data_IF_369999038057
#
_entry.id   IF_369999038057
#
_cell.length_a   1.000
_cell.length_b   1.000
_cell.length_c   1.000
_cell.angle_alpha   90.00
_cell.angle_beta   90.00
_cell.angle_gamma   90.00
#
_symmetry.space_group_name_H-M   'P 1'
#
loop_
_entity.id
_entity.type
_entity.pdbx_description
1 polymer ?
#
# COMPACT_ATOMS: atom_id res chain seq x y z
N UNK A 1 -6.51 47.51 -46.35
CA UNK A 1 -5.94 46.71 -46.68
C UNK A 1 -5.74 45.69 -45.06
N UNK A 2 -5.44 46.52 -43.87
CA UNK A 2 -5.27 45.93 -42.43
C UNK A 2 -5.90 44.56 -42.18
N UNK A 3 -7.03 44.38 -42.13
CA UNK A 3 -8.13 43.32 -41.86
C UNK A 3 -7.85 41.81 -42.78
N UNK A 4 -7.43 41.94 -43.73
CA UNK A 4 -6.82 40.75 -44.86
C UNK A 4 -5.54 40.36 -44.42
N UNK A 5 -4.46 41.08 -43.51
CA UNK A 5 -3.43 40.18 -43.32
C UNK A 5 -3.14 39.94 -42.24
N UNK A 6 -4.16 40.23 -41.05
CA UNK A 6 -4.62 39.63 -39.88
C UNK A 6 -5.81 38.63 -39.87
N UNK A 7 -6.23 38.05 -40.97
CA UNK A 7 -7.20 36.69 -41.28
C UNK A 7 -6.23 36.02 -41.47
N UNK A 8 -5.36 36.44 -42.40
CA UNK A 8 -3.78 35.31 -42.99
C UNK A 8 -3.14 35.15 -42.23
N UNK A 9 -2.63 35.97 -40.93
CA UNK A 9 -1.84 35.86 -40.03
C UNK A 9 -2.40 34.39 -38.97
N UNK A 10 -4.02 34.85 -38.67
CA UNK A 10 -3.87 33.53 -37.69
C UNK A 10 -4.99 32.09 -38.24
N UNK A 11 -4.61 32.21 -40.06
CA UNK A 11 -4.97 30.92 -40.58
C UNK A 11 -3.30 30.38 -40.70
N UNK A 12 -2.83 31.49 -40.76
CA UNK A 12 -0.85 30.59 -40.50
C UNK A 12 -0.73 30.06 -38.64
N UNK A 13 -1.39 30.82 -37.95
CA UNK A 13 -1.35 30.22 -36.57
C UNK A 13 -1.52 29.03 -36.29
N UNK A 14 -3.21 28.88 -36.60
CA UNK A 14 -3.88 27.85 -36.66
C UNK A 14 -3.36 26.13 -37.49
N UNK A 15 -2.74 26.47 -38.45
CA UNK A 15 -2.12 25.56 -39.50
C UNK A 15 -0.33 25.07 -38.75
N UNK A 16 -0.03 25.45 -37.61
CA UNK A 16 1.32 25.33 -36.86
C UNK A 16 0.54 24.66 -35.61
N UNK A 17 -0.75 23.87 -35.37
CA UNK A 17 -1.06 23.48 -34.25
C UNK A 17 -1.29 21.72 -34.42
N UNK A 18 -1.13 21.43 -35.75
CA UNK A 18 -1.01 19.92 -36.34
C UNK A 18 0.61 19.30 -35.93
N UNK A 19 1.02 19.31 -34.69
CA UNK A 19 2.03 18.63 -33.74
C UNK A 19 1.35 17.54 -34.37
N UNK A 20 1.86 16.57 -35.10
CA UNK A 20 1.58 15.54 -35.63
C UNK A 20 1.98 14.36 -33.87
N UNK A 21 1.13 14.08 -33.14
CA UNK A 21 1.44 13.32 -32.45
C UNK A 21 1.49 11.98 -33.15
N UNK A 22 3.44 11.89 -33.03
CA UNK A 22 4.00 10.65 -33.34
C UNK A 22 3.69 10.05 -32.19
N UNK A 23 3.10 9.25 -32.27
CA UNK A 23 3.19 8.03 -31.04
C UNK A 23 4.35 7.65 -30.54
N UNK A 24 4.46 8.33 -29.25
CA UNK A 24 5.95 8.03 -28.02
C UNK A 24 5.93 6.83 -28.23
N UNK A 25 7.11 6.03 -28.79
CA UNK A 25 7.47 4.79 -28.65
C UNK A 25 8.08 4.83 -27.30
N UNK A 26 7.72 3.89 -26.30
CA UNK A 26 7.76 4.10 -24.80
C UNK A 26 9.30 2.51 -24.95
N UNK A 27 10.62 2.90 -24.42
CA UNK A 27 11.73 1.91 -23.97
C UNK A 27 11.11 1.26 -22.59
N UNK A 28 11.59 0.00 -22.27
CA UNK A 28 11.20 -0.86 -21.16
C UNK A 28 11.84 0.49 -19.33
N UNK A 29 12.87 1.14 -19.98
CA UNK A 29 13.14 2.11 -18.26
C UNK A 29 12.31 3.07 -18.19
N UNK A 30 11.68 3.61 -19.57
CA UNK A 30 10.77 4.55 -20.01
C UNK A 30 9.35 4.36 -18.73
N UNK A 31 9.28 3.24 -19.31
CA UNK A 31 7.68 1.91 -18.79
C UNK A 31 8.07 2.11 -17.41
N UNK A 32 9.47 1.02 -16.90
CA UNK A 32 9.15 1.00 -15.38
C UNK A 32 9.51 2.78 -14.63
N UNK A 33 10.16 3.95 -15.57
CA UNK A 33 10.22 4.76 -14.28
C UNK A 33 8.97 5.46 -13.93
N UNK A 34 8.22 5.62 -15.30
CA UNK A 34 6.86 6.24 -15.38
C UNK A 34 6.07 5.56 -14.64
N UNK A 35 5.93 3.70 -14.37
CA UNK A 35 5.33 3.15 -13.49
C UNK A 35 5.86 3.35 -11.77
N UNK A 36 6.64 3.50 -11.76
CA UNK A 36 7.37 3.86 -10.42
C UNK A 36 6.77 5.32 -9.56
N UNK A 37 6.42 6.43 -10.72
CA UNK A 37 6.13 7.60 -10.21
C UNK A 37 4.42 7.54 -9.99
N UNK A 38 3.99 6.94 -10.74
CA UNK A 38 2.55 7.48 -11.26
C UNK A 38 1.72 5.68 -10.81
N UNK A 39 2.13 4.74 -10.48
CA UNK A 39 1.31 3.84 -10.30
C UNK A 39 0.98 3.79 -8.42
N UNK A 40 -0.64 3.45 -8.79
CA UNK A 40 -1.34 4.02 -7.36
C UNK A 40 -0.67 3.01 -6.34
N UNK A 41 -0.70 1.63 -6.35
CA UNK A 41 0.51 0.88 -5.55
C UNK A 41 1.06 1.06 -4.82
N UNK A 42 1.79 2.32 -5.34
CA UNK A 42 3.04 2.52 -4.74
C UNK A 42 2.84 3.87 -3.97
N UNK A 43 1.95 4.47 -4.94
CA UNK A 43 1.36 5.83 -3.72
C UNK A 43 0.96 5.43 -2.82
N UNK A 44 -0.18 4.29 -2.44
CA UNK A 44 -0.39 3.61 -0.91
C UNK A 44 0.61 3.28 -0.17
N UNK A 45 1.96 2.85 -0.65
CA UNK A 45 2.87 2.61 -0.02
C UNK A 45 3.61 3.85 0.56
N UNK A 46 3.40 4.64 -0.17
CA UNK A 46 4.10 6.21 0.23
C UNK A 46 3.36 7.03 1.53
N UNK A 47 1.80 6.85 1.30
CA UNK A 47 1.37 6.72 2.47
C UNK A 47 1.42 5.90 3.72
N UNK A 48 1.32 4.58 3.44
CA UNK A 48 1.36 3.84 4.82
C UNK A 48 2.74 4.23 5.09
N UNK A 49 3.95 4.68 4.36
CA UNK A 49 5.21 5.31 5.00
C UNK A 49 5.26 6.63 5.76
N UNK A 50 4.26 7.61 5.05
CA UNK A 50 3.70 8.58 5.80
C UNK A 50 2.72 8.46 7.48
N UNK A 51 1.95 7.55 7.02
CA UNK A 51 1.25 7.12 8.44
C UNK A 51 2.29 6.74 9.49
N UNK A 52 3.53 5.92 9.31
CA UNK A 52 4.39 5.28 10.44
C UNK A 52 5.28 7.01 10.83
N UNK A 53 5.33 7.23 9.93
CA UNK A 53 5.98 9.00 10.77
C UNK A 53 4.62 9.63 11.52
N UNK A 54 3.45 9.88 11.32
CA UNK A 54 3.09 10.03 12.16
C UNK A 54 2.58 9.67 13.39
N UNK A 55 2.66 8.08 13.37
CA UNK A 55 2.52 7.27 14.50
C UNK A 55 4.21 7.81 15.05
N UNK A 56 5.22 7.84 14.80
CA UNK A 56 6.06 8.41 15.29
C UNK A 56 5.85 9.65 16.48
N UNK A 57 5.08 10.57 15.36
CA UNK A 57 4.72 11.96 16.41
C UNK A 57 3.90 12.02 17.37
N UNK A 58 3.33 10.71 17.18
CA UNK A 58 2.17 10.37 18.22
C UNK A 58 3.20 9.59 19.14
N UNK A 59 3.89 8.51 19.38
CA UNK A 59 5.29 8.09 20.39
C UNK A 59 5.82 9.20 20.97
N UNK A 60 6.35 10.47 20.10
CA UNK A 60 6.67 11.14 20.71
C UNK A 60 5.71 11.99 21.92
N UNK A 61 4.80 12.09 21.32
CA UNK A 61 3.33 13.00 22.09
C UNK A 61 3.18 12.28 23.18
N UNK A 62 3.57 11.22 23.77
CA UNK A 62 3.45 10.64 25.04
C UNK A 62 4.61 10.98 25.89
N UNK A 63 5.32 11.84 25.61
CA UNK A 63 6.40 12.26 26.69
C UNK A 63 6.36 14.00 26.84
N UNK A 64 5.09 14.01 26.21
CA UNK A 64 4.37 15.38 26.34
C UNK A 64 3.28 16.03 27.42
N UNK A 65 2.91 16.92 28.18
CA UNK A 65 2.06 16.79 28.69
C UNK A 65 0.67 16.70 27.47
N UNK A 66 -0.51 16.11 28.30
CA UNK A 66 -1.67 16.39 28.01
C UNK A 66 -2.54 17.54 28.90
N UNK A 67 -3.30 18.59 27.63
CA UNK A 67 -3.83 19.85 28.56
C UNK A 67 -5.22 18.82 28.20
N UNK A 68 -6.43 18.96 29.25
CA UNK A 68 -8.05 18.92 28.72
C UNK A 68 -8.80 19.82 29.51
N UNK A 69 -9.51 20.88 28.39
CA UNK A 69 -10.55 21.56 29.20
C UNK A 69 -11.69 20.78 29.01
N UNK A 70 -12.91 21.04 30.69
CA UNK A 70 -14.23 20.77 30.20
C UNK A 70 -15.13 21.65 30.92
N UNK A 71 -16.13 21.86 30.61
CA UNK A 71 -17.81 22.69 31.41
C UNK A 71 -18.69 21.89 31.23
N UNK A 72 -19.71 22.05 32.15
CA UNK A 72 -20.60 21.25 31.86
C UNK A 72 -21.51 22.06 32.96
N UNK A 73 -22.96 22.01 32.58
CA UNK A 73 -24.03 22.60 33.41
C UNK A 73 -25.06 21.37 33.76
N UNK A 74 -25.49 21.62 34.80
CA UNK A 74 -26.19 20.38 35.23
C UNK A 74 -27.45 20.74 36.13
N UNK A 75 -28.82 20.29 36.22
CA UNK A 75 -29.70 19.90 37.15
C UNK A 75 -29.80 18.97 37.81
N UNK A 76 -29.87 19.07 38.95
CA UNK A 76 -30.41 17.75 40.14
C UNK A 76 -31.69 18.19 40.78
N UNK A 77 -32.23 17.49 40.07
CA UNK A 77 -33.46 17.23 40.50
C UNK A 77 -34.13 16.21 41.38
N UNK A 78 -34.37 16.59 43.35
CA UNK A 78 -35.18 15.38 43.92
C UNK A 78 -34.62 15.76 45.21
N UNK A 79 -34.01 15.03 46.39
CA UNK A 79 -33.72 15.10 47.58
C UNK A 79 -31.68 15.91 47.36
N UNK A 80 -31.61 16.97 47.46
CA UNK A 80 -30.34 17.77 47.23
C UNK A 80 -30.45 18.39 48.44
N UNK A 81 -29.01 18.73 49.12
CA UNK A 81 -28.44 18.99 50.27
C UNK A 81 -28.65 20.58 49.97
N UNK A 82 -29.59 21.66 50.64
CA UNK A 82 -29.27 23.00 50.11
C UNK A 82 -27.93 23.51 50.67
N UNK A 83 -27.53 23.99 49.90
CA UNK A 83 -25.76 25.04 49.79
C UNK A 83 -26.17 25.91 51.06
N UNK A 84 -27.04 26.27 51.17
CA UNK A 84 -27.25 27.79 52.11
C UNK A 84 -27.97 27.09 53.61
N UNK A 85 -28.27 26.10 53.54
CA UNK A 85 -28.77 25.42 55.00
C UNK A 85 -28.16 24.36 55.49
N UNK A 86 -27.64 23.63 54.23
CA UNK A 86 -26.98 22.11 55.22
C UNK A 86 -28.11 21.20 55.02
N UNK A 87 -29.63 21.56 54.84
CA UNK A 87 -30.47 20.98 55.28
C UNK A 87 -30.91 20.15 53.57
N UNK A 88 -31.02 18.56 54.00
CA UNK A 88 -31.68 17.92 52.54
C UNK A 88 -33.16 18.30 52.67
N UNK A 89 -33.20 18.87 50.97
CA UNK A 89 -34.53 19.30 50.93
C UNK A 89 -35.42 18.54 49.30
N UNK A 90 -36.43 18.68 49.01
CA UNK A 90 -36.23 18.30 47.37
C UNK A 90 -36.77 19.40 46.52
N UNK A 91 -35.75 19.93 45.98
CA UNK A 91 -35.85 20.96 45.18
C UNK A 91 -35.05 20.63 44.07
N UNK A 92 -34.98 20.96 43.04
CA UNK A 92 -33.82 21.54 41.43
C UNK A 92 -32.52 22.55 42.04
N UNK A 93 -31.17 22.16 41.88
CA UNK A 93 -30.33 22.59 42.40
C UNK A 93 -29.52 22.67 40.69
N UNK A 94 -28.78 24.03 40.62
CA UNK A 94 -28.19 24.01 39.48
C UNK A 94 -26.65 24.18 39.71
N UNK A 95 -25.76 23.96 38.69
CA UNK A 95 -24.49 24.05 38.91
C UNK A 95 -23.73 24.44 37.63
N UNK A 96 -22.78 25.07 37.52
CA UNK A 96 -21.81 25.01 36.13
C UNK A 96 -20.68 24.92 36.83
N UNK A 97 -19.89 23.98 36.27
CA UNK A 97 -18.67 23.67 36.59
C UNK A 97 -17.53 23.61 35.22
N UNK A 98 -16.34 24.41 35.45
CA UNK A 98 -15.64 24.36 34.52
C UNK A 98 -14.21 24.29 34.80
N UNK A 99 -13.35 23.52 34.56
CA UNK A 99 -12.26 22.81 34.66
C UNK A 99 -11.11 22.57 33.66
N UNK A 100 -9.85 22.64 34.12
CA UNK A 100 -8.82 22.32 33.00
C UNK A 100 -7.73 21.33 33.72
N UNK A 101 -7.11 20.45 33.15
CA UNK A 101 -6.22 19.59 33.58
C UNK A 101 -5.32 19.17 32.74
N UNK A 102 -4.02 19.51 33.41
CA UNK A 102 -2.75 19.17 32.86
C UNK A 102 -2.02 17.31 33.65
N UNK A 103 -1.51 16.69 32.25
CA UNK A 103 -1.22 15.45 32.71
C UNK A 103 0.23 15.20 32.22
N UNK A 104 1.20 14.71 33.09
CA UNK A 104 2.64 14.16 32.00
C UNK A 104 2.99 13.07 32.62
N UNK A 105 3.27 11.94 31.72
CA UNK A 105 3.80 10.82 32.08
C UNK A 105 5.50 11.25 32.49
N UNK A 106 6.10 11.28 33.60
CA UNK A 106 7.20 11.20 34.10
C UNK A 106 7.63 10.36 34.01
N UNK A 107 7.50 8.63 34.21
CA UNK A 107 8.16 7.42 34.62
C UNK A 107 6.61 6.54 33.92
N UNK A 108 6.49 5.76 33.06
CA UNK A 108 5.68 4.43 32.62
C UNK A 108 6.60 2.84 32.59
N UNK A 109 7.34 2.53 33.21
CA UNK A 109 8.20 1.48 32.67
C UNK A 109 8.53 1.08 32.19
N UNK A 110 9.82 2.30 31.17
CA UNK A 110 9.97 2.06 29.94
C UNK A 110 8.97 2.20 28.67
N UNK A 111 7.45 1.98 28.89
CA UNK A 111 6.85 1.60 27.44
C UNK A 111 6.84 2.52 26.84
N UNK A 112 7.18 4.36 27.38
CA UNK A 112 6.78 5.22 26.11
C UNK A 112 8.21 5.29 25.44
N UNK A 113 9.55 4.68 25.89
CA UNK A 113 10.80 4.89 25.43
C UNK A 113 10.70 3.31 24.45
N UNK A 114 10.17 2.45 24.89
CA UNK A 114 10.36 0.81 24.09
C UNK A 114 9.26 1.33 22.91
N UNK A 115 8.21 2.63 22.67
CA UNK A 115 7.34 2.50 21.99
C UNK A 115 8.01 3.54 21.00
N UNK A 116 8.56 4.50 21.58
CA UNK A 116 9.14 5.26 20.78
C UNK A 116 10.60 4.51 19.75
N UNK A 117 11.23 3.89 20.25
CA UNK A 117 12.11 2.53 19.45
C UNK A 117 11.31 2.09 18.67
N UNK A 118 10.44 1.38 18.55
CA UNK A 118 9.53 0.41 17.89
C UNK A 118 8.63 1.38 16.76
N UNK A 119 8.35 2.57 17.15
CA UNK A 119 7.78 3.33 16.67
C UNK A 119 9.01 3.84 15.21
N UNK A 120 10.19 3.73 15.38
CA UNK A 120 11.24 4.57 15.11
C UNK A 120 11.51 3.16 13.48
N UNK A 121 11.66 1.46 14.40
CA UNK A 121 11.86 0.16 13.09
C UNK A 121 10.04 0.44 12.60
N UNK A 122 9.33 0.64 13.21
CA UNK A 122 7.77 0.47 12.38
C UNK A 122 8.15 1.70 10.58
N UNK A 123 8.98 2.60 11.09
CA UNK A 123 9.46 4.26 9.86
C UNK A 123 10.14 2.82 8.95
N UNK A 124 10.96 2.21 9.14
CA UNK A 124 11.84 1.26 8.70
C UNK A 124 11.35 0.12 7.45
N UNK A 125 10.93 -0.32 8.41
CA UNK A 125 9.63 -1.73 7.89
C UNK A 125 8.69 -0.93 6.99
N UNK A 126 8.04 0.55 6.90
CA UNK A 126 7.49 0.29 5.90
C UNK A 126 8.10 1.51 4.99
N UNK A 127 9.26 2.14 5.14
CA UNK A 127 10.15 1.96 4.19
C UNK A 127 10.98 1.13 3.07
N UNK A 128 10.94 -0.38 3.75
CA UNK A 128 11.40 -1.46 3.27
C UNK A 128 10.10 -1.64 2.08
N UNK A 129 9.32 -2.00 3.00
CA UNK A 129 7.53 -2.13 2.42
C UNK A 129 7.30 -1.17 0.66
N UNK A 130 7.49 0.35 0.80
CA UNK A 130 7.66 0.69 -0.20
C UNK A 130 9.18 0.37 -1.11
N UNK A 131 9.90 0.46 -0.75
CA UNK A 131 10.93 -0.34 -2.14
C UNK A 131 10.66 -1.39 -2.44
N UNK A 132 10.21 -2.80 -2.09
CA UNK A 132 9.23 -3.98 -2.19
C UNK A 132 8.40 -3.56 -3.23
N UNK A 133 7.93 -2.87 -2.74
CA UNK A 133 6.76 -2.50 -3.64
C UNK A 133 7.14 -1.98 -5.40
N UNK A 134 8.22 -0.68 -5.18
CA UNK A 134 8.76 -0.24 -6.38
C UNK A 134 9.16 -1.91 -7.30
N UNK A 135 9.67 -2.35 -6.50
CA UNK A 135 10.60 -4.16 -7.02
C UNK A 135 9.81 -4.93 -7.49
N UNK A 136 8.49 -5.38 -7.06
CA UNK A 136 7.34 -5.87 -8.03
C UNK A 136 6.27 -4.79 -8.68
N UNK A 137 6.67 -3.51 -8.79
CA UNK A 137 5.88 -2.69 -9.90
C UNK A 137 6.71 -3.18 -11.22
N UNK A 138 7.93 -3.11 -11.11
CA UNK A 138 9.27 -2.94 -12.04
C UNK A 138 9.41 -4.34 -12.29
N UNK A 139 9.35 -5.30 -12.24
CA UNK A 139 9.27 -6.93 -12.45
C UNK A 139 7.73 -6.99 -13.11
N UNK A 140 7.03 -6.72 -12.94
CA UNK A 140 5.42 -6.68 -13.52
C UNK A 140 5.76 -5.64 -14.46
N UNK A 141 6.26 -4.73 -14.73
CA UNK A 141 5.91 -3.62 -16.35
C UNK A 141 6.88 -4.50 -16.95
N UNK A 142 8.31 -4.72 -16.66
CA UNK A 142 9.03 -5.68 -17.29
C UNK A 142 8.44 -7.06 -18.03
N UNK A 143 7.89 -7.93 -17.27
CA UNK A 143 7.25 -9.14 -18.06
C UNK A 143 6.24 -8.45 -18.70
N UNK A 144 5.13 -7.23 -18.61
CA UNK A 144 4.18 -7.10 -19.37
C UNK A 144 4.32 -6.67 -20.76
N UNK A 145 5.80 -5.84 -20.64
CA UNK A 145 6.63 -4.99 -21.77
C UNK A 145 6.95 -6.12 -22.98
N UNK A 146 7.82 -7.15 -22.02
CA UNK A 146 8.27 -8.36 -22.83
C UNK A 146 7.32 -9.17 -23.39
N UNK A 147 5.91 -9.13 -23.17
CA UNK A 147 4.52 -9.82 -23.94
C UNK A 147 4.46 -9.00 -24.71
N UNK A 148 4.00 -7.35 -24.22
CA UNK A 148 3.40 -6.90 -25.80
C UNK A 148 4.81 -6.86 -26.92
N UNK A 149 6.02 -7.20 -26.47
CA UNK A 149 7.20 -7.73 -27.88
C UNK A 149 6.74 -8.85 -28.19
N UNK A 150 6.76 -10.01 -27.64
CA UNK A 150 6.26 -11.32 -28.36
C UNK A 150 5.06 -11.21 -29.08
N UNK A 151 3.74 -10.72 -28.37
CA UNK A 151 2.67 -10.60 -29.34
C UNK A 151 2.91 -9.58 -30.56
N UNK A 152 3.84 -8.55 -30.62
CA UNK A 152 4.06 -7.58 -31.65
C UNK A 152 4.80 -8.71 -32.73
N UNK A 153 6.03 -9.64 -32.29
CA UNK A 153 6.60 -9.98 -33.17
C UNK A 153 5.99 -10.75 -33.75
N UNK A 154 5.15 -11.61 -33.09
CA UNK A 154 4.11 -12.94 -33.46
C UNK A 154 3.32 -12.47 -34.51
N UNK A 155 2.69 -11.25 -33.77
CA UNK A 155 1.88 -10.65 -35.47
C UNK A 155 2.15 -10.21 -36.59
N UNK A 156 3.41 -9.90 -36.54
CA UNK A 156 4.51 -9.79 -37.28
C UNK A 156 4.64 -11.24 -38.38
N UNK A 157 5.33 -12.36 -37.67
CA UNK A 157 4.89 -13.69 -38.10
C UNK A 157 3.84 -13.75 -39.35
N UNK A 158 2.77 -14.03 -38.35
CA UNK A 158 1.36 -14.26 -38.91
C UNK A 158 1.12 -13.41 -40.44
N UNK A 159 1.02 -12.21 -40.33
CA UNK A 159 0.62 -10.97 -41.00
C UNK A 159 1.17 -11.64 -42.37
N UNK A 160 2.97 -11.87 -42.18
CA UNK A 160 3.91 -12.66 -43.81
C UNK A 160 3.23 -13.58 -44.09
N UNK A 161 2.71 -14.55 -43.03
CA UNK A 161 2.38 -16.19 -43.14
C UNK A 161 0.70 -15.63 -44.36
N UNK A 162 0.60 -14.71 -43.91
CA UNK A 162 -1.31 -14.62 -44.59
C UNK A 162 -0.63 -14.34 -46.10
N UNK A 163 0.44 -13.02 -46.03
CA UNK A 163 0.78 -12.30 -47.43
C UNK A 163 1.00 -13.68 -48.47
N UNK A 164 1.89 -14.59 -47.72
CA UNK A 164 2.35 -16.01 -48.62
C UNK A 164 1.29 -16.89 -48.90
N UNK A 165 0.08 -16.82 -48.12
CA UNK A 165 -0.96 -18.00 -48.63
C UNK A 165 -1.99 -16.82 -49.24
N UNK A 166 -1.60 -15.56 -49.79
CA UNK A 166 -2.60 -14.92 -50.61
C UNK A 166 -2.14 -15.13 -51.83
N UNK A 167 -0.64 -14.85 -52.43
CA UNK A 167 -0.07 -14.87 -53.22
C UNK A 167 -0.30 -16.98 -53.35
N UNK A 168 -0.17 -17.45 -52.83
CA UNK A 168 -0.27 -18.79 -53.32
C UNK A 168 -1.30 -19.47 -53.46
N UNK A 169 -2.97 -18.86 -52.99
CA UNK A 169 -4.64 -18.89 -53.72
C UNK A 169 -4.64 -18.17 -55.01
N UNK A 170 -3.96 -16.50 -55.36
CA UNK A 170 -4.16 -15.85 -56.40
C UNK A 170 -3.44 -17.27 -57.48
N UNK A 171 -2.28 -17.89 -57.30
CA UNK A 171 -1.76 -18.83 -58.15
C UNK A 171 -2.43 -19.60 -58.67
N UNK A 172 -2.98 -20.40 -57.06
CA UNK A 172 -3.68 -21.76 -57.65
C UNK A 172 -4.90 -21.65 -58.38
N UNK A 173 -5.95 -20.08 -58.07
CA UNK A 173 -6.51 -19.56 -58.65
C UNK A 173 -6.90 -19.79 -60.48
N UNK A 174 -5.13 -19.34 -60.88
CA UNK A 174 -5.16 -19.10 -62.14
C UNK A 174 -4.89 -20.25 -62.78
N UNK A 175 -4.13 -21.65 -62.08
CA UNK A 175 -3.34 -22.96 -62.23
C UNK A 175 -5.00 -23.81 -62.58
N UNK A 176 -6.35 -23.78 -61.58
CA UNK A 176 -7.28 -24.40 -61.79
C UNK A 176 -8.37 -23.86 -63.22
N UNK A 177 -8.23 -22.08 -63.22
CA UNK A 177 -8.36 -21.95 -64.59
C UNK A 177 -8.05 -22.51 -66.05
N UNK A 178 -6.62 -22.56 -65.71
CA UNK A 178 -5.88 -23.25 -66.53
C UNK A 178 -6.14 -24.66 -66.94
N UNK A 179 -6.85 -25.21 -65.67
CA UNK A 179 -6.99 -26.93 -66.03
C UNK A 179 -6.02 -27.63 -65.12
N UNK A 180 -4.65 -26.96 -64.85
CA UNK A 180 -3.17 -27.40 -64.32
C UNK A 180 -3.19 -28.04 -63.19
N UNK A 181 -4.50 -27.78 -62.31
CA UNK A 181 -4.68 -28.56 -61.04
C UNK A 181 -6.04 -28.84 -60.50
N UNK A 182 -6.29 -29.74 -59.88
CA UNK A 182 -7.47 -29.87 -59.27
C UNK A 182 -8.49 -29.13 -58.75
N UNK A 183 -9.46 -29.01 -58.87
CA UNK A 183 -10.25 -27.59 -57.92
C UNK A 183 -10.51 -28.23 -56.32
N UNK A 184 -9.90 -29.25 -55.97
CA UNK A 184 -10.00 -29.38 -54.61
C UNK A 184 -8.63 -28.97 -54.11
N UNK A 185 -7.32 -29.00 -54.84
CA UNK A 185 -6.68 -28.09 -54.20
C UNK A 185 -6.63 -26.80 -53.93
N UNK A 186 -7.41 -26.32 -54.98
CA UNK A 186 -7.87 -24.67 -54.30
C UNK A 186 -9.06 -24.71 -53.30
N UNK A 187 -9.72 -25.66 -53.51
CA UNK A 187 -10.76 -25.60 -51.66
C UNK A 187 -9.52 -25.76 -50.99
N UNK A 188 -8.23 -26.03 -50.45
CA UNK A 188 -7.63 -26.75 -49.25
C UNK A 188 -6.80 -25.16 -49.03
N UNK A 189 -6.19 -24.59 -50.20
CA UNK A 189 -5.68 -23.56 -50.04
C UNK A 189 -6.48 -21.83 -49.82
N UNK A 190 -7.72 -22.27 -50.21
CA UNK A 190 -8.81 -21.06 -49.35
C UNK A 190 -9.08 -21.60 -48.00
N UNK A 191 -9.39 -22.94 -47.64
CA UNK A 191 -9.40 -22.99 -46.50
C UNK A 191 -8.24 -22.93 -45.45
N UNK A 192 -7.20 -22.83 -45.86
CA UNK A 192 -5.59 -22.38 -45.11
C UNK A 192 -5.97 -20.75 -45.38
N UNK A 193 -5.89 -19.71 -45.66
CA UNK A 193 -6.06 -18.59 -46.35
C UNK A 193 -6.91 -18.16 -44.90
N UNK A 194 -8.28 -18.95 -45.05
CA UNK A 194 -9.40 -18.51 -44.46
C UNK A 194 -8.58 -18.53 -42.53
N UNK A 195 -7.93 -20.05 -42.03
CA UNK A 195 -7.31 -20.20 -41.04
C UNK A 195 -6.20 -19.03 -40.91
N UNK A 196 -5.15 -19.03 -41.27
CA UNK A 196 -4.74 -17.54 -41.29
C UNK A 196 -4.84 -16.32 -41.36
N UNK A 197 -6.03 -15.93 -42.04
CA UNK A 197 -6.66 -14.78 -41.44
C UNK A 197 -7.52 -14.47 -40.26
N UNK A 198 -7.75 -16.09 -39.63
CA UNK A 198 -8.20 -15.96 -38.23
C UNK A 198 -6.75 -15.66 -36.93
N UNK A 199 -5.91 -16.21 -37.37
CA UNK A 199 -4.73 -16.49 -36.99
C UNK A 199 -4.10 -14.70 -36.57
N UNK A 200 -4.05 -14.12 -37.74
CA UNK A 200 -4.00 -12.57 -37.72
C UNK A 200 -4.58 -11.84 -36.68
N UNK A 201 -5.63 -12.20 -36.56
CA UNK A 201 -7.46 -11.41 -35.87
C UNK A 201 -6.85 -11.80 -34.55
N UNK A 202 -6.65 -12.89 -34.28
CA UNK A 202 -6.34 -13.62 -32.85
C UNK A 202 -5.37 -13.01 -32.26
N UNK A 203 -4.10 -12.75 -33.07
CA UNK A 203 -2.87 -12.15 -32.69
C UNK A 203 -3.15 -10.81 -32.59
N UNK A 204 -3.76 -9.80 -32.97
CA UNK A 204 -3.93 -8.25 -32.90
C UNK A 204 -4.55 -8.48 -31.85
N UNK A 205 -5.69 -9.14 -31.72
CA UNK A 205 -6.08 -9.07 -30.42
C UNK A 205 -5.45 -9.71 -29.19
N UNK A 206 -4.03 -10.29 -29.31
CA UNK A 206 -3.72 -10.54 -28.17
C UNK A 206 -2.78 -9.73 -28.54
N UNK A 207 -2.06 -8.43 -29.08
CA UNK A 207 -1.34 -7.63 -28.79
C UNK A 207 -2.21 -6.75 -27.89
N UNK A 208 -3.46 -5.93 -28.74
CA UNK A 208 -4.43 -4.90 -28.08
C UNK A 208 -3.91 -5.19 -26.84
N UNK A 209 -4.99 -6.76 -26.53
CA UNK A 209 -4.95 -7.41 -24.44
C UNK A 209 -3.34 -6.67 -24.03
N UNK A 210 -2.57 -7.24 -24.23
CA UNK A 210 -1.17 -6.76 -23.97
C UNK A 210 -0.66 -5.52 -24.05
N UNK A 211 -1.11 -4.57 -24.65
CA UNK A 211 -0.78 -3.46 -24.87
C UNK A 211 -1.70 -2.72 -23.44
N UNK A 212 -2.67 -2.88 -23.56
CA UNK A 212 -4.13 -2.79 -22.21
C UNK A 212 -3.50 -3.16 -20.79
N UNK A 213 -3.00 -4.32 -20.70
CA UNK A 213 -2.30 -4.74 -19.52
C UNK A 213 -1.35 -4.19 -19.50
N UNK A 214 0.16 -3.71 -19.99
CA UNK A 214 0.98 -2.80 -19.74
C UNK A 214 0.45 -1.22 -19.43
N UNK A 215 -0.29 -0.61 -20.42
CA UNK A 215 -0.91 0.37 -19.98
C UNK A 215 -1.53 0.87 -18.77
N UNK A 216 -2.56 -0.05 -17.88
CA UNK A 216 -2.93 -0.30 -16.84
C UNK A 216 -2.14 -0.25 -15.57
N UNK A 217 -0.77 -1.08 -15.71
CA UNK A 217 0.15 -0.81 -14.91
C UNK A 217 0.54 0.07 -14.79
N UNK A 218 0.94 0.96 -16.15
CA UNK A 218 1.49 2.31 -16.04
C UNK A 218 0.46 3.38 -15.73
N UNK A 219 -1.36 3.44 -15.56
CA UNK A 219 -1.84 3.93 -14.74
C UNK A 219 -2.10 5.01 -16.30
N UNK A 220 -2.18 5.03 -17.63
CA UNK A 220 -2.00 5.61 -18.59
C UNK A 220 -3.30 5.67 -18.82
N UNK A 221 -3.91 7.10 -19.41
CA UNK A 221 -5.00 7.44 -19.73
C UNK A 221 -5.55 6.88 -20.75
N UNK A 222 -4.85 7.53 -21.85
CA UNK A 222 -4.49 6.86 -23.32
C UNK A 222 -3.57 5.67 -24.12
N UNK A 223 -4.52 4.54 -24.25
CA UNK A 223 -3.70 3.18 -24.25
C UNK A 223 -3.63 2.90 -26.28
N UNK A 224 -5.12 3.74 -26.70
CA UNK A 224 -4.60 3.65 -27.84
C UNK A 224 -3.70 3.87 -28.99
N UNK A 225 -3.29 4.94 -28.22
CA UNK A 225 -1.58 5.33 -29.42
C UNK A 225 -0.15 5.19 -28.35
N UNK A 226 -0.53 4.29 -27.11
CA UNK A 226 0.37 3.27 -26.79
C UNK A 226 1.22 2.55 -27.40
N UNK A 227 2.05 2.47 -27.90
CA UNK A 227 3.28 1.88 -28.49
C UNK A 227 4.69 1.27 -27.95
N UNK A 228 5.18 0.36 -28.02
CA UNK A 228 6.58 0.18 -27.31
C UNK A 228 7.53 0.26 -28.22
N UNK A 229 9.14 -0.06 -27.92
CA UNK A 229 10.28 0.27 -28.44
C UNK A 229 10.64 -0.98 -29.30
N UNK A 230 10.64 -1.43 -30.58
CA UNK A 230 11.42 -3.27 -30.88
C UNK A 230 12.41 -3.28 -30.43
N UNK A 231 13.23 -2.31 -29.89
CA UNK A 231 14.39 -2.63 -29.52
C UNK A 231 14.53 -3.84 -28.08
N UNK A 232 15.27 -4.74 -28.48
CA UNK A 232 15.49 -6.07 -27.86
C UNK A 232 16.21 -6.96 -28.13
N UNK A 233 17.89 -5.79 -27.70
CA UNK A 233 19.12 -6.45 -27.70
C UNK A 233 19.79 -6.91 -26.21
N UNK A 234 18.75 -7.56 -25.78
CA UNK A 234 18.97 -7.79 -24.02
C UNK A 234 19.95 -9.31 -24.14
N UNK A 235 21.40 -8.58 -24.83
CA UNK A 235 22.71 -9.44 -23.67
C UNK A 235 22.72 -9.90 -22.60
N UNK A 236 22.71 -11.32 -22.38
CA UNK A 236 23.52 -11.15 -20.91
C UNK A 236 24.39 -10.72 -20.83
N UNK A 237 24.79 -9.20 -20.16
CA UNK A 237 25.89 -8.94 -20.08
C UNK A 237 26.69 -8.90 -18.80
N UNK A 238 25.76 -9.49 -18.28
CA UNK A 238 26.42 -9.71 -16.89
C UNK A 238 26.90 -10.86 -16.63
N UNK A 239 26.27 -12.02 -17.55
CA UNK A 239 26.80 -13.57 -17.69
C UNK A 239 26.09 -14.22 -16.25
N UNK A 240 25.17 -13.79 -15.57
CA UNK A 240 24.74 -14.59 -14.65
C UNK A 240 24.89 -15.69 -14.12
N UNK A 241 24.39 -16.48 -15.89
CA UNK A 241 24.61 -17.67 -15.84
C UNK A 241 25.77 -18.40 -15.70
N UNK A 242 26.82 -17.51 -15.35
CA UNK A 242 27.76 -18.33 -15.25
C UNK A 242 28.24 -18.62 -13.40
N UNK A 243 27.22 -17.72 -13.00
CA UNK A 243 27.53 -17.46 -11.63
C UNK A 243 26.68 -19.11 -11.15
N UNK A 244 27.08 -19.82 -9.67
CA UNK A 244 26.16 -20.39 -8.89
C UNK A 244 24.89 -20.29 -8.16
N UNK A 245 24.16 -21.04 -8.33
CA UNK A 245 23.00 -20.62 -7.84
C UNK A 245 22.87 -20.17 -5.98
N UNK A 246 24.37 -21.15 -5.20
CA UNK A 246 24.83 -20.55 -4.02
C UNK A 246 24.93 -19.46 -4.02
N UNK A 247 26.08 -18.70 -4.99
CA UNK A 247 26.66 -17.59 -4.98
C UNK A 247 25.24 -16.23 -5.31
N UNK A 248 24.77 -16.78 -5.83
CA UNK A 248 23.20 -16.11 -6.25
C UNK A 248 22.35 -15.79 -5.09
N UNK A 249 22.41 -17.21 -3.90
CA UNK A 249 21.30 -17.30 -2.62
C UNK A 249 22.22 -15.89 -1.63
N UNK A 250 23.46 -16.56 -1.66
CA UNK A 250 24.14 -15.22 -0.33
C UNK A 250 24.24 -14.06 -0.83
N UNK A 251 23.99 -13.57 -2.27
CA UNK A 251 24.11 -12.30 -2.10
C UNK A 251 22.49 -11.51 -1.78
N UNK A 252 21.47 -12.65 -2.54
CA UNK A 252 20.55 -12.40 -2.09
C UNK A 252 20.07 -12.06 -1.08
N UNK A 253 20.65 -13.42 0.03
CA UNK A 253 20.38 -13.13 1.24
C UNK A 253 21.07 -11.75 2.28
N UNK A 254 22.18 -11.25 2.03
CA UNK A 254 22.41 -9.71 2.18
C UNK A 254 21.94 -8.94 1.90
N UNK A 255 21.03 -8.75 1.07
CA UNK A 255 20.79 -7.61 -0.18
C UNK A 255 18.77 -7.88 0.01
N UNK A 256 18.25 -8.73 0.19
CA UNK A 256 17.16 -8.77 -0.30
C UNK A 256 16.10 -8.11 1.11
N UNK A 257 15.30 -7.08 -0.10
CA UNK A 257 14.21 -6.56 0.57
C UNK A 257 13.52 -7.36 1.89
N UNK A 258 12.75 -8.19 1.27
CA UNK A 258 11.91 -9.31 2.16
C UNK A 258 12.46 -9.97 3.11
N UNK A 259 13.61 -10.04 3.08
CA UNK A 259 14.66 -10.53 4.40
C UNK A 259 14.74 -9.33 5.63
N UNK A 260 14.81 -8.17 5.02
CA UNK A 260 14.88 -6.83 5.63
C UNK A 260 13.43 -5.96 6.29
N UNK A 261 12.53 -6.83 5.80
CA UNK A 261 11.62 -6.36 6.36
C UNK A 261 10.97 -7.55 7.31
N UNK A 262 11.43 -8.67 7.26
CA UNK A 262 11.30 -10.21 7.91
C UNK A 262 11.86 -9.63 9.69
N UNK A 263 12.88 -9.29 9.14
CA UNK A 263 14.20 -9.01 10.41
C UNK A 263 13.69 -7.96 11.00
N UNK A 264 13.30 -6.72 10.48
CA UNK A 264 12.71 -5.17 11.02
C UNK A 264 11.26 -6.13 11.98
N UNK A 265 10.85 -6.57 11.34
CA UNK A 265 9.56 -6.96 12.17
C UNK A 265 9.49 -8.08 13.52
N UNK A 266 10.33 -8.57 13.19
CA UNK A 266 11.41 -9.39 14.38
C UNK A 266 11.81 -8.33 15.21
N UNK A 267 12.17 -7.47 14.98
CA UNK A 267 13.21 -6.30 16.07
C UNK A 267 11.68 -5.55 16.95
N UNK A 268 10.62 -5.27 15.90
CA UNK A 268 9.29 -4.77 16.55
C UNK A 268 8.54 -5.57 17.84
N UNK A 269 8.72 -6.81 17.51
CA UNK A 269 8.04 -7.79 18.19
C UNK A 269 9.04 -7.91 19.69
N UNK A 270 10.36 -8.14 19.47
CA UNK A 270 10.96 -7.52 20.93
C UNK A 270 10.48 -6.31 21.80
N UNK A 271 10.53 -5.28 20.83
CA UNK A 271 9.84 -3.90 21.24
C UNK A 271 8.70 -4.59 22.46
N UNK A 272 7.34 -5.14 21.27
CA UNK A 272 6.61 -4.89 21.75
C UNK A 272 6.66 -6.43 23.46
N UNK A 273 7.55 -6.78 23.00
CA UNK A 273 7.80 -7.97 24.99
C UNK A 273 8.18 -6.68 25.83
N UNK A 274 9.12 -6.03 25.17
CA UNK A 274 9.45 -5.02 26.11
C UNK A 274 8.39 -3.85 26.82
N UNK A 275 7.53 -3.44 25.74
CA UNK A 275 6.47 -2.60 26.15
C UNK A 275 5.59 -3.81 27.25
N UNK A 276 5.03 -4.48 26.97
CA UNK A 276 4.84 -5.78 27.63
C UNK A 276 5.13 -5.89 28.92
N UNK A 277 6.45 -6.08 29.20
CA UNK A 277 7.05 -6.10 30.75
C UNK A 277 6.85 -4.93 31.23
N UNK A 278 7.34 -3.42 30.88
CA UNK A 278 6.89 -2.11 31.57
C UNK A 278 5.45 -2.21 32.06
N UNK A 279 4.55 -3.26 31.75
CA UNK A 279 3.48 -3.18 32.76
C UNK A 279 3.58 -3.58 34.41
N UNK A 280 4.55 -4.46 34.47
CA UNK A 280 4.98 -4.48 36.24
C UNK A 280 5.62 -4.02 36.54
N UNK A 281 5.95 -2.61 36.12
CA UNK A 281 7.06 -1.18 36.53
C UNK A 281 5.77 -0.58 37.53
N UNK A 282 6.40 0.16 38.30
CA UNK A 282 5.67 1.20 38.58
C UNK A 282 5.18 2.15 37.53
N UNK A 283 4.01 2.95 37.60
CA UNK A 283 4.28 4.26 37.07
C UNK A 283 4.25 5.95 37.87
N UNK A 284 4.71 7.07 37.36
CA UNK A 284 4.94 8.01 37.95
C UNK A 284 4.23 9.19 37.17
N UNK A 285 3.38 9.81 37.36
CA UNK A 285 2.82 10.76 36.91
C UNK A 285 2.68 12.01 37.64
N UNK A 286 2.94 12.88 36.68
CA UNK A 286 2.92 14.59 37.32
C UNK A 286 1.22 15.32 37.08
N UNK A 287 0.21 15.61 37.67
CA UNK A 287 -0.75 16.50 37.28
C UNK A 287 -1.01 17.82 37.69
N UNK A 288 -1.37 18.52 37.12
CA UNK A 288 -2.01 20.23 37.38
C UNK A 288 -3.28 20.13 37.10
N UNK A 289 -4.60 20.81 38.33
CA UNK A 289 -5.64 20.13 37.84
C UNK A 289 -6.25 22.22 38.12
N UNK A 290 -7.30 22.77 37.75
CA UNK A 290 -7.90 23.71 37.54
C UNK A 290 -9.12 23.41 37.67
N UNK A 291 -10.15 24.09 38.25
CA UNK A 291 -11.77 23.42 38.49
C UNK A 291 -12.33 24.60 39.34
N UNK A 292 -13.07 25.04 38.64
CA UNK A 292 -14.20 26.36 39.52
C UNK A 292 -15.85 25.75 39.11
N UNK A 293 -16.54 26.49 40.33
CA UNK A 293 -17.72 25.80 39.99
C UNK A 293 -18.69 27.21 40.68
N UNK A 294 -20.35 27.51 40.03
CA UNK A 294 -20.84 28.45 40.12
C UNK A 294 -21.89 27.44 40.23
N UNK A 295 -22.87 27.84 41.33
CA UNK A 295 -24.13 27.63 41.60
C UNK A 295 -25.24 28.92 41.78
N UNK A 296 -26.24 28.44 41.23
CA UNK A 296 -27.62 29.66 41.30
C UNK A 296 -28.75 29.26 42.34
N UNK A 297 -28.27 28.64 43.37
CA UNK A 297 -28.70 28.87 45.03
C UNK A 297 -28.53 30.09 45.61
N UNK A 298 -29.58 30.69 46.69
CA UNK A 298 -29.67 31.78 47.29
C UNK A 298 -28.46 31.79 48.11
N UNK A 299 -28.13 32.92 48.76
CA UNK A 299 -26.72 32.97 49.70
C UNK A 299 -27.16 33.40 50.96
N UNK A 300 -27.00 33.17 51.61
CA UNK A 300 -26.72 33.90 53.44
C UNK A 300 -26.34 35.53 53.00
N UNK A 301 -27.45 36.29 52.94
CA UNK A 301 -26.47 37.72 53.09
C UNK A 301 -26.73 38.73 54.30
N UNK A 302 -26.89 38.01 55.38
CA UNK A 302 -26.81 38.77 56.85
C UNK A 302 -27.31 37.30 57.94
N UNK A 303 -27.29 37.72 58.69
CA UNK A 303 -27.90 36.99 59.77
C UNK A 303 -28.79 38.34 61.00
N UNK A 304 -30.26 38.20 61.16
CA UNK A 304 -30.95 38.84 61.95
C UNK A 304 -31.56 38.06 63.68
N UNK A 305 -31.53 38.63 64.67
CA UNK A 305 -32.35 37.93 65.42
C UNK A 305 -33.50 37.95 64.89
N UNK A 306 -33.83 36.14 65.91
CA UNK A 306 -35.19 35.34 65.47
C UNK A 306 -36.15 36.60 66.40
N UNK A 307 -37.14 36.99 66.03
CA UNK A 307 -37.89 37.94 66.47
C UNK A 307 -39.00 36.96 67.09
N UNK A 308 -39.45 36.09 66.31
CA UNK A 308 -40.26 35.33 66.81
C UNK A 308 -40.32 34.15 68.04
N UNK A 309 -38.97 33.24 68.19
CA UNK A 309 -38.29 32.79 69.08
C UNK A 309 -36.63 32.70 69.12
N UNK A 310 -36.94 34.15 70.10
CA UNK A 310 -35.67 34.94 70.41
C UNK A 310 -34.51 33.58 70.91
N UNK A 311 -34.83 32.94 71.54
CA UNK A 311 -33.41 32.10 72.34
C UNK A 311 -34.26 30.78 72.39
N UNK A 312 -33.09 29.78 72.06
CA UNK A 312 -33.53 28.52 72.33
C UNK A 312 -32.75 28.07 73.30
N UNK A 313 -32.99 26.61 74.09
CA UNK A 313 -32.09 26.15 75.35
C UNK A 313 -30.88 25.22 74.43
N UNK A 314 -30.24 25.27 74.95
CA UNK A 314 -28.90 24.40 74.05
C UNK A 314 -27.94 23.94 75.33
N UNK A 315 -29.18 23.93 76.69
CA UNK A 315 -28.41 22.97 77.85
C UNK A 315 -28.89 23.66 79.22
N UNK A 316 -28.83 22.53 80.26
CA UNK A 316 -28.91 23.27 81.90
C UNK A 316 -27.70 23.01 82.66
N UNK A 317 -27.51 23.90 83.27
CA UNK A 317 -26.48 23.95 84.53
C UNK A 317 -26.53 22.77 85.78
N UNK A 318 -25.62 22.07 85.34
CA UNK A 318 -25.34 21.12 86.55
C UNK A 318 -25.85 21.35 88.19
N UNK A 319 -26.73 21.09 88.83
CA UNK A 319 -26.61 21.03 90.54
C UNK A 319 -28.21 22.31 90.54
N UNK A 320 -28.02 23.36 89.47
CA UNK A 320 -29.02 24.26 89.81
C UNK A 320 -30.34 24.15 88.79
N UNK A 321 -30.08 23.07 87.79
CA UNK A 321 -31.05 22.81 86.85
C UNK A 321 -31.88 24.60 85.55
N UNK A 322 -31.02 25.36 85.95
CA UNK A 322 -31.17 26.65 85.07
C UNK A 322 -30.57 26.34 83.76
N UNK A 323 -31.84 26.92 82.97
CA UNK A 323 -31.73 26.81 81.70
C UNK A 323 -30.51 28.03 80.66
N UNK A 324 -29.75 27.26 80.40
CA UNK A 324 -28.33 27.63 79.28
C UNK A 324 -29.11 27.74 78.06
N UNK A 325 -29.76 29.47 77.89
CA UNK A 325 -30.51 29.89 76.47
C UNK A 325 -29.25 30.90 75.69
N UNK A 326 -29.21 30.20 74.21
CA UNK A 326 -28.65 30.52 73.11
C UNK A 326 -29.57 31.31 71.88
N UNK A 327 -29.16 32.94 71.54
CA UNK A 327 -29.92 33.67 70.34
C UNK A 327 -30.15 32.85 69.38
N UNK A 328 -31.35 32.80 69.41
CA UNK A 328 -31.61 32.51 67.67
C UNK A 328 -31.62 33.72 66.52
N UNK A 329 -30.89 32.85 65.32
CA UNK A 329 -31.17 33.73 64.70
C UNK A 329 -31.56 33.20 63.23
N UNK A 330 -32.40 34.25 61.87
CA UNK A 330 -32.67 33.68 61.22
C UNK A 330 -31.94 34.46 59.73
N UNK A 331 -31.67 33.51 59.10
CA UNK A 331 -31.07 34.18 57.85
C UNK A 331 -31.18 34.81 57.06
N UNK A 332 -31.27 35.89 56.55
CA UNK A 332 -31.34 36.68 55.70
C UNK A 332 -30.67 35.99 54.27
N UNK A 333 -31.41 35.62 52.96
CA UNK A 333 -31.10 35.70 51.90
C UNK A 333 -31.39 36.28 51.06
N UNK A 334 -30.13 36.20 49.97
CA UNK A 334 -30.23 37.15 48.55
C UNK A 334 -30.06 36.43 47.42
N UNK A 335 -30.40 36.75 46.34
CA UNK A 335 -30.02 35.83 45.38
C UNK A 335 -28.31 36.15 44.88
N UNK A 336 -28.05 34.33 44.17
CA UNK A 336 -26.67 34.34 43.85
C UNK A 336 -25.71 35.32 43.54
N UNK A 337 -24.39 35.03 43.70
CA UNK A 337 -23.25 36.41 43.45
C UNK A 337 -23.15 36.00 41.70
N UNK A 338 -22.61 37.20 41.03
CA UNK A 338 -22.63 36.51 39.56
C UNK A 338 -22.22 35.77 39.20
N UNK A 339 -22.00 35.47 38.00
CA UNK A 339 -21.66 34.16 37.74
C UNK A 339 -20.23 34.72 37.65
N UNK A 340 -19.22 35.45 37.09
CA UNK A 340 -17.90 35.49 36.70
C UNK A 340 -17.41 36.17 38.17
N UNK A 341 -18.05 37.03 39.37
CA UNK A 341 -17.56 36.61 40.72
C UNK A 341 -17.48 34.93 41.47
N UNK A 342 -18.77 34.33 40.98
CA UNK A 342 -18.16 32.97 41.85
C UNK A 342 -17.28 32.43 41.21
N UNK A 343 -16.93 32.79 39.81
CA UNK A 343 -15.83 31.55 38.83
C UNK A 343 -14.56 32.06 39.63
N UNK A 344 -14.53 33.85 39.80
CA UNK A 344 -12.95 33.85 40.06
C UNK A 344 -13.01 33.79 41.70
N UNK A 345 -13.79 33.49 42.45
CA UNK A 345 -13.83 33.28 43.96
C UNK A 345 -13.89 31.36 44.50
N UNK A 346 -14.37 30.78 43.40
CA UNK A 346 -14.72 29.14 43.99
C UNK A 346 -13.34 28.50 42.88
N UNK A 347 -12.44 29.31 42.36
CA UNK A 347 -11.63 28.57 42.08
C UNK A 347 -10.82 27.97 42.82
N UNK A 348 -10.34 26.76 42.34
CA UNK A 348 -9.32 25.77 43.18
C UNK A 348 -8.51 25.33 41.83
N UNK A 349 -7.35 24.76 42.48
CA UNK A 349 -5.98 24.44 41.84
C UNK A 349 -5.55 23.59 42.79
N UNK A 350 -4.99 22.66 42.31
CA UNK A 350 -4.36 21.30 42.25
C UNK A 350 -3.03 20.37 41.99
N UNK A 351 -2.16 20.26 42.33
CA UNK A 351 -0.91 19.54 41.73
C UNK A 351 -0.09 18.77 42.32
N UNK A 352 0.16 17.99 41.55
CA UNK A 352 0.75 16.90 42.33
C UNK A 352 1.83 15.73 41.74
N UNK A 353 1.97 14.72 42.43
CA UNK A 353 2.66 13.79 41.59
C UNK A 353 1.75 12.42 42.30
N UNK A 354 1.55 11.01 41.06
CA UNK A 354 1.09 9.90 41.22
C UNK A 354 1.64 8.80 40.88
N UNK A 355 2.07 7.93 42.41
CA UNK A 355 2.73 6.62 42.17
C UNK A 355 1.59 5.85 42.08
N UNK A 356 1.79 5.12 40.86
CA UNK A 356 1.24 3.60 40.80
C UNK A 356 2.15 2.58 40.70
N UNK A 357 1.57 1.40 41.85
CA UNK A 357 2.48 0.25 41.87
C UNK A 357 1.01 -1.13 41.56
N UNK A 358 1.55 -1.60 40.28
CA UNK A 358 0.68 -2.89 40.30
C UNK A 358 1.04 -3.80 41.06
N UNK A 359 0.86 -3.98 42.02
CA UNK A 359 0.63 -5.37 43.12
C UNK A 359 -0.09 -6.70 42.31
N UNK A 360 -1.26 -6.83 42.00
CA UNK A 360 -2.16 -7.79 41.40
C UNK A 360 -2.89 -7.16 40.75
N UNK A 361 -3.17 -7.27 39.35
CA UNK A 361 -4.03 -7.67 38.30
C UNK A 361 -4.64 -8.69 37.74
N UNK A 362 -5.00 -9.41 38.41
CA UNK A 362 -5.82 -10.57 37.99
C UNK A 362 -4.74 -11.66 36.88
N UNK A 363 -3.69 -11.31 36.53
CA UNK A 363 -3.27 -11.73 35.39
C UNK A 363 -2.66 -11.43 34.72
N UNK A 364 -3.14 -9.96 33.80
CA UNK A 364 -3.63 -9.40 32.69
C UNK A 364 -1.99 -9.08 32.39
N UNK A 365 -1.50 -8.88 33.27
CA UNK A 365 0.41 -8.25 32.70
C UNK A 365 0.67 -9.49 32.39
N UNK A 366 0.77 -10.51 33.01
CA UNK A 366 1.55 -11.67 32.74
C UNK A 366 0.92 -12.46 31.39
N UNK A 367 -0.64 -12.24 30.98
CA UNK A 367 -0.87 -12.89 30.07
C UNK A 367 -0.22 -11.73 28.85
N UNK A 368 -0.32 -10.78 29.41
CA UNK A 368 0.09 -10.20 28.18
C UNK A 368 1.43 -9.69 27.25
N UNK A 369 2.63 -10.26 28.65
CA UNK A 369 3.97 -10.35 28.57
C UNK A 369 4.06 -11.84 27.52
N UNK A 370 3.54 -13.00 27.90
CA UNK A 370 3.19 -14.34 27.36
C UNK A 370 2.90 -14.54 25.57
N UNK A 371 1.79 -13.81 25.69
CA UNK A 371 0.81 -13.27 24.12
C UNK A 371 2.35 -12.78 23.35
N UNK A 372 2.88 -11.97 23.93
CA UNK A 372 4.16 -11.13 23.39
C UNK A 372 5.05 -11.89 22.91
N UNK A 373 5.89 -12.93 24.00
CA UNK A 373 6.30 -13.76 23.65
C UNK A 373 5.89 -14.57 22.72
N UNK A 374 5.04 -14.99 22.00
CA UNK A 374 4.30 -16.41 21.47
C UNK A 374 4.25 -15.46 20.19
N UNK A 375 4.20 -14.00 20.20
CA UNK A 375 4.25 -13.43 19.11
C UNK A 375 5.65 -13.37 18.31
N UNK A 376 6.08 -12.84 19.38
CA UNK A 376 7.89 -12.92 19.05
C UNK A 376 8.51 -14.31 18.56
N UNK A 377 8.07 -15.42 19.48
CA UNK A 377 8.28 -16.73 18.40
C UNK A 377 7.73 -16.94 17.24
N UNK A 378 6.82 -16.82 16.80
CA UNK A 378 6.23 -16.67 15.49
C UNK A 378 6.72 -15.62 14.58
N UNK A 379 7.44 -14.38 14.90
CA UNK A 379 8.20 -13.61 13.89
C UNK A 379 9.33 -14.10 13.53
N UNK A 380 10.19 -14.86 14.79
CA UNK A 380 11.48 -15.77 14.45
C UNK A 380 10.57 -17.18 13.35
N UNK A 381 10.17 -17.91 13.79
CA UNK A 381 9.51 -18.10 12.40
C UNK A 381 9.32 -17.64 11.16
N UNK A 382 8.61 -16.78 11.03
CA UNK A 382 8.39 -16.27 9.88
C UNK A 382 9.64 -15.49 9.05
N UNK A 383 10.80 -15.01 9.67
CA UNK A 383 12.00 -14.86 9.28
C UNK A 383 12.63 -16.42 9.10
N UNK A 384 12.95 -17.19 9.54
CA UNK A 384 13.15 -18.38 9.01
C UNK A 384 12.43 -18.86 8.24
N UNK A 385 11.40 -19.09 7.61
CA UNK A 385 9.98 -19.10 6.56
C UNK A 385 10.22 -18.21 5.59
N UNK A 386 10.65 -16.97 5.50
CA UNK A 386 11.14 -15.92 4.43
C UNK A 386 12.78 -16.25 3.94
N UNK A 387 13.83 -16.67 4.80
CA UNK A 387 14.97 -17.20 4.57
C UNK A 387 14.65 -18.58 3.05
N UNK A 388 14.28 -19.82 4.06
CA UNK A 388 13.28 -20.66 3.23
C UNK A 388 12.91 -20.55 2.00
N UNK A 389 12.01 -19.60 1.68
CA UNK A 389 11.22 -18.92 0.50
C UNK A 389 11.98 -18.49 -0.77
N UNK A 390 13.54 -17.44 0.05
CA UNK A 390 14.29 -16.66 -0.82
C UNK A 390 15.65 -18.11 -1.12
N UNK A 391 15.63 -18.71 -0.83
CA UNK A 391 16.39 -19.87 -1.22
C UNK A 391 15.98 -20.63 -2.12
N UNK A 392 14.66 -21.58 -1.99
CA UNK A 392 13.76 -21.99 -2.98
C UNK A 392 13.78 -21.31 -4.47
N UNK A 393 13.28 -19.68 -4.24
CA UNK A 393 12.78 -18.94 -5.30
C UNK A 393 14.35 -18.12 -6.43
N UNK A 394 15.22 -18.55 -5.63
CA UNK A 394 16.69 -18.19 -6.17
C UNK A 394 16.86 -19.51 -7.29
N UNK A 395 16.27 -20.86 -6.47
CA UNK A 395 17.05 -22.03 -7.18
C UNK A 395 16.14 -22.28 -8.42
N UNK A 396 15.15 -21.88 -7.97
CA UNK A 396 13.92 -22.12 -9.32
C UNK A 396 14.37 -21.18 -10.06
N UNK A 397 14.37 -19.84 -9.80
CA UNK A 397 14.64 -18.92 -10.83
C UNK A 397 16.32 -18.93 -11.80
N UNK A 398 17.10 -20.11 -10.84
CA UNK A 398 18.06 -20.40 -11.47
C UNK A 398 18.02 -21.58 -12.65
N UNK A 399 17.25 -22.63 -12.25
CA UNK A 399 16.74 -23.79 -13.00
C UNK A 399 15.92 -23.84 -13.82
N UNK A 400 14.79 -22.45 -13.56
CA UNK A 400 13.97 -21.97 -14.76
C UNK A 400 14.88 -20.60 -15.84
N UNK A 401 15.93 -20.29 -15.48
CA UNK A 401 16.28 -19.59 -16.61
C UNK A 401 17.22 -20.55 -17.63
N UNK A 402 17.82 -21.66 -16.57
CA UNK A 402 19.06 -22.66 -17.65
C UNK A 402 17.92 -23.26 -18.01
N UNK A 403 16.77 -23.76 -18.18
CA UNK A 403 15.17 -24.65 -18.89
C UNK A 403 15.14 -23.39 -20.24
N UNK A 404 14.39 -22.56 -19.66
CA UNK A 404 14.75 -21.83 -20.72
C UNK A 404 15.62 -21.35 -22.10
N UNK A 405 16.69 -21.30 -21.38
CA UNK A 405 18.38 -20.49 -22.25
C UNK A 405 18.19 -22.09 -23.15
N UNK A 406 17.88 -23.43 -22.92
CA UNK A 406 17.99 -24.58 -23.51
C UNK A 406 16.86 -24.83 -24.13
N UNK A 407 15.76 -24.64 -23.61
CA UNK A 407 14.44 -24.45 -24.82
C UNK A 407 14.63 -23.47 -25.99
N UNK A 408 14.97 -22.18 -25.97
CA UNK A 408 15.45 -21.18 -26.93
C UNK A 408 16.61 -22.08 -27.58
N UNK A 409 17.56 -22.42 -27.02
CA UNK A 409 18.38 -23.45 -28.32
C UNK A 409 17.80 -24.23 -28.84
N UNK A 410 17.07 -24.64 -28.59
CA UNK A 410 16.03 -26.29 -29.43
C UNK A 410 15.31 -25.33 -30.11
N UNK A 411 14.94 -24.83 -29.98
CA UNK A 411 13.48 -23.95 -30.65
C UNK A 411 14.45 -23.49 -31.90
N UNK A 412 15.51 -22.70 -31.72
CA UNK A 412 16.45 -22.19 -32.73
C UNK A 412 16.71 -23.40 -34.14
N UNK A 413 17.44 -24.78 -33.28
CA UNK A 413 18.19 -25.05 -34.00
C UNK A 413 16.67 -26.17 -35.42
N UNK A 414 15.41 -26.31 -34.19
CA UNK A 414 14.31 -26.54 -35.02
C UNK A 414 13.65 -25.67 -35.78
N UNK A 415 13.94 -24.62 -35.77
CA UNK A 415 13.54 -23.53 -37.02
C UNK A 415 14.65 -23.89 -37.86
N UNK A 416 15.60 -23.73 -38.20
CA UNK A 416 16.65 -23.79 -38.82
C UNK A 416 15.97 -25.08 -39.84
N UNK A 417 16.05 -26.55 -38.93
CA UNK A 417 15.68 -27.50 -39.90
C UNK A 417 14.01 -27.51 -40.79
N UNK A 418 13.42 -26.56 -40.24
CA UNK A 418 12.00 -26.67 -40.58
C UNK A 418 11.91 -25.51 -41.74
N UNK A 419 12.72 -24.59 -41.90
CA UNK A 419 13.54 -23.62 -42.99
C UNK A 419 14.11 -24.14 -43.89
N UNK A 420 14.96 -25.60 -43.73
CA UNK A 420 15.75 -25.75 -44.57
C UNK A 420 14.71 -27.09 -45.57
N UNK A 421 13.75 -27.81 -44.41
CA UNK A 421 12.55 -28.39 -45.17
C UNK A 421 11.25 -27.77 -45.71
N UNK A 422 11.20 -26.41 -45.45
CA UNK A 422 9.96 -25.83 -46.13
C UNK A 422 10.58 -25.38 -47.18
N UNK A 423 11.93 -24.74 -47.61
CA UNK A 423 12.84 -24.19 -48.89
C UNK A 423 12.73 -25.74 -50.24
N UNK A 424 12.97 -26.88 -49.24
CA UNK A 424 12.66 -28.38 -50.21
C UNK A 424 11.28 -28.38 -50.52
N UNK A 425 10.38 -28.20 -49.34
CA UNK A 425 8.97 -28.63 -50.05
C UNK A 425 8.75 -27.47 -50.99
N UNK A 426 9.36 -26.14 -50.63
CA UNK A 426 8.70 -24.99 -51.88
C UNK A 426 9.39 -25.52 -53.11
N UNK A 427 10.81 -26.04 -53.65
CA UNK A 427 11.32 -26.66 -54.72
C UNK A 427 10.61 -27.58 -55.21
N UNK A 428 10.24 -28.49 -54.68
CA UNK A 428 9.48 -30.01 -55.22
C UNK A 428 7.47 -29.47 -55.72
N UNK A 429 7.28 -28.54 -54.67
CA UNK A 429 6.04 -28.20 -54.90
C UNK A 429 5.97 -27.06 -55.97
N UNK A 430 6.99 -26.57 -56.55
CA UNK A 430 7.02 -25.78 -57.89
C UNK A 430 6.74 -26.50 -58.67
N UNK A 431 7.64 -27.47 -59.23
CA UNK A 431 7.81 -28.61 -60.26
C UNK A 431 6.69 -29.24 -60.28
N UNK A 432 5.86 -29.61 -58.99
CA UNK A 432 4.98 -30.39 -59.21
C UNK A 432 5.07 -31.78 -58.90
N UNK A 433 5.57 -32.07 -57.90
CA UNK A 433 6.14 -33.13 -57.10
C UNK A 433 5.47 -33.47 -56.11
N UNK A 434 5.49 -32.51 -55.35
CA UNK A 434 4.53 -32.47 -54.11
C UNK A 434 3.19 -31.62 -54.05
N UNK A 435 2.42 -32.54 -53.21
CA UNK A 435 1.02 -32.09 -53.56
C UNK A 435 0.48 -30.53 -52.38
N UNK A 436 -0.43 -29.86 -52.53
CA UNK A 436 -0.67 -28.85 -52.04
C UNK A 436 -0.71 -29.09 -50.33
N UNK A 437 -1.33 -29.88 -50.00
CA UNK A 437 -1.85 -30.57 -48.52
C UNK A 437 -0.16 -30.80 -47.61
N UNK A 438 0.43 -31.05 -48.39
CA UNK A 438 1.93 -31.32 -47.85
C UNK A 438 2.99 -30.41 -47.76
N UNK A 439 2.95 -29.42 -48.93
CA UNK A 439 3.04 -27.91 -49.07
C UNK A 439 2.96 -27.28 -47.95
N UNK A 440 1.36 -27.10 -47.54
CA UNK A 440 0.96 -26.46 -46.86
C UNK A 440 1.26 -26.69 -45.08
N UNK A 441 1.27 -28.28 -44.80
CA UNK A 441 1.71 -28.66 -43.96
C UNK A 441 3.13 -28.22 -43.36
N UNK A 442 3.71 -28.00 -44.43
CA UNK A 442 5.27 -27.51 -44.32
C UNK A 442 5.58 -26.46 -43.52
N UNK A 443 4.96 -25.49 -44.75
CA UNK A 443 4.78 -23.87 -43.92
C UNK A 443 3.96 -23.91 -42.89
N UNK A 444 2.78 -24.38 -41.99
CA UNK A 444 2.12 -24.36 -40.97
C UNK A 444 3.58 -24.69 -39.73
N UNK A 445 4.15 -25.90 -40.09
CA UNK A 445 5.41 -26.43 -39.48
C UNK A 445 6.46 -25.07 -39.31
N UNK A 446 6.92 -24.23 -40.15
CA UNK A 446 7.88 -23.47 -40.11
C UNK A 446 7.27 -22.17 -39.55
N UNK A 447 6.14 -21.74 -39.68
CA UNK A 447 5.24 -20.67 -38.70
C UNK A 447 5.30 -20.91 -37.17
N UNK A 448 4.95 -22.20 -37.07
CA UNK A 448 5.03 -22.92 -35.81
C UNK A 448 6.32 -22.39 -35.21
N UNK A 449 7.35 -22.94 -35.99
CA UNK A 449 9.04 -22.93 -35.15
C UNK A 449 8.73 -21.34 -35.52
N UNK A 450 8.49 -20.43 -36.08
CA UNK A 450 9.22 -19.52 -36.21
C UNK A 450 8.36 -18.21 -34.87
N UNK A 451 7.11 -19.02 -34.41
CA UNK A 451 6.21 -18.45 -33.57
C UNK A 451 6.84 -18.69 -31.91
N UNK A 452 7.13 -20.27 -31.81
CA UNK A 452 7.78 -21.14 -31.05
C UNK A 452 9.03 -20.36 -30.41
N UNK A 453 10.20 -19.43 -31.38
CA UNK A 453 11.77 -19.42 -31.27
C UNK A 453 10.96 -17.53 -30.51
N UNK A 454 10.43 -16.71 -31.28
CA UNK A 454 9.85 -15.83 -30.33
C UNK A 454 9.51 -15.93 -28.54
N UNK A 455 8.31 -17.03 -28.68
CA UNK A 455 8.39 -17.38 -27.49
C UNK A 455 9.34 -17.83 -26.18
N UNK A 456 10.22 -18.61 -27.04
CA UNK A 456 11.36 -18.79 -25.89
C UNK A 456 12.14 -18.19 -25.56
N UNK A 457 12.56 -16.87 -26.59
CA UNK A 457 13.04 -16.37 -27.16
C UNK A 457 12.89 -14.82 -25.15
N UNK A 458 11.52 -14.20 -25.45
CA UNK A 458 11.41 -13.37 -24.86
C UNK A 458 10.71 -14.57 -22.87
N UNK A 459 10.33 -15.31 -23.61
CA UNK A 459 10.65 -15.92 -21.88
C UNK A 459 12.08 -16.21 -21.04
N UNK A 460 13.41 -16.40 -21.96
CA UNK A 460 14.89 -16.92 -21.63
C UNK A 460 15.07 -15.12 -20.96
N UNK A 461 14.98 -14.32 -22.22
CA UNK A 461 14.99 -12.83 -21.19
C UNK A 461 14.33 -12.59 -19.94
N UNK A 462 12.92 -12.55 -20.05
CA UNK A 462 12.22 -12.47 -18.78
C UNK A 462 12.98 -13.37 -17.60
N UNK A 463 13.51 -14.56 -17.89
CA UNK A 463 13.82 -15.76 -16.71
C UNK A 463 15.16 -15.24 -16.39
N UNK A 464 16.03 -14.14 -16.86
CA UNK A 464 17.46 -13.79 -16.81
C UNK A 464 17.13 -12.64 -15.78
N UNK A 465 16.62 -11.94 -16.37
CA UNK A 465 15.90 -10.13 -15.70
C UNK A 465 15.51 -10.75 -14.25
N UNK A 466 14.71 -11.93 -13.67
CA UNK A 466 14.35 -12.39 -12.46
C UNK A 466 15.34 -12.73 -11.72
N UNK A 467 16.55 -13.39 -12.55
CA UNK A 467 17.58 -14.07 -11.77
C UNK A 467 18.44 -13.23 -11.33
N UNK A 468 19.02 -12.10 -12.41
CA UNK A 468 19.73 -10.99 -12.03
C UNK A 468 19.18 -9.82 -11.02
N UNK A 469 17.80 -9.79 -11.15
CA UNK A 469 17.34 -9.03 -10.07
C UNK A 469 17.74 -10.21 -8.82
N UNK A 470 16.95 -11.07 -7.99
CA UNK A 470 17.76 -11.71 -7.07
C UNK A 470 19.24 -11.81 -6.62
N UNK A 471 20.14 -11.63 -7.99
CA UNK A 471 21.54 -11.08 -7.56
C UNK A 471 21.57 -9.72 -7.04
N UNK A 472 20.86 -9.00 -7.12
CA UNK A 472 20.89 -7.42 -7.01
C UNK A 472 21.36 -6.46 -7.88
N UNK A 473 21.29 -7.02 -9.05
CA UNK A 473 21.49 -5.96 -10.53
C UNK A 473 20.28 -5.36 -10.27
N UNK A 474 20.25 -4.06 -10.69
CA UNK A 474 18.73 -2.72 -11.05
C UNK A 474 18.43 -3.54 -12.34
N UNK A 475 17.25 -3.46 -12.73
CA UNK A 475 15.74 -3.84 -13.60
C UNK A 475 16.76 -2.60 -14.73
N UNK A 476 16.84 -1.54 -14.25
CA UNK A 476 17.07 -0.02 -14.80
C UNK A 476 18.59 0.15 -14.54
N UNK A 477 19.54 0.61 -15.42
CA UNK A 477 20.68 1.56 -15.03
C UNK A 477 20.33 3.12 -14.39
N UNK A 478 20.50 3.14 -13.43
CA UNK A 478 20.39 4.28 -12.90
C UNK A 478 21.04 5.62 -14.02
#
# INVERSE_FOLDING_TARGET
MEKRSFLSLIAMLVCSITIQAQSKKWTLEECVTYAIQNNISIKQSELDSKMALIDKKSAVGRFLPSLNASASHSWNIGLNQDITTGLLQNKTTQFTSAGANVGIDIYRGLQNQNTLRKANLSIVAAKYQLVKMKEDIALNVANAFLQVLFNKENLKVQKEQLRINEKQYARSEELVKAGSIPRGDLLDVKATLALNNQNVITAENSLLISKLSLSHLLQLKDFENFDVVDDTDVKDENNIMAQTPSAIYEKAFEGRTELKIARTNLEIAEKNVAIAKGAFQPTLQGFYSFNSRVAYSDRVTGVIPNASNPTSIVGFVEGTNQNVLSPNFTRVLGNPAPFFDQFNTNKGQSFGMQLSVPVFNGFSARNNVERSKVSLERSKIAVEQQNLDLQRNVYTAFADAKGALNAYESSVAALEARQGAYNYATEKYSVGLMNSFDFNQSQTLLTNAQSEVLRTKYDYIFKIKILEFYFGIPLIKN
#
